data_IF_588879754438
#
_entry.id   IF_588879754438
#
_cell.length_a   1.000
_cell.length_b   1.000
_cell.length_c   1.000
_cell.angle_alpha   90.00
_cell.angle_beta   90.00
_cell.angle_gamma   90.00
#
_symmetry.space_group_name_H-M   'P 1'
#
loop_
_entity.id
_entity.type
_entity.pdbx_description
1 polymer ?
#
# COMPACT_ATOMS: atom_id res chain seq x y z
N UNK A 1 -4.32 -31.30 34.58
CA UNK A 1 -3.05 -30.75 34.12
C UNK A 1 -3.77 -31.04 32.60
N UNK A 2 -4.16 -30.22 31.64
CA UNK A 2 -4.59 -30.46 30.31
C UNK A 2 -3.87 -29.41 29.99
N UNK A 3 -2.46 -29.96 29.17
CA UNK A 3 -1.68 -28.67 27.98
C UNK A 3 -2.20 -28.66 26.97
N UNK A 4 -3.36 -27.89 26.31
CA UNK A 4 -3.24 -27.43 25.11
C UNK A 4 -2.46 -27.63 24.20
N UNK A 5 -2.70 -28.53 23.26
CA UNK A 5 -2.10 -28.46 22.13
C UNK A 5 -2.24 -27.40 21.45
N UNK A 6 -0.89 -26.22 21.86
CA UNK A 6 -1.63 -24.83 20.89
C UNK A 6 -1.07 -25.28 18.64
N UNK A 7 -1.58 -26.24 18.19
CA UNK A 7 -1.69 -26.08 16.84
C UNK A 7 -1.18 -25.33 16.10
N UNK A 8 0.51 -24.91 15.80
CA UNK A 8 0.85 -23.97 15.08
C UNK A 8 0.57 -24.11 14.09
N UNK A 9 -0.55 -23.51 13.19
CA UNK A 9 -0.87 -23.68 11.75
C UNK A 9 0.51 -23.52 11.30
N UNK A 10 1.09 -24.15 10.09
CA UNK A 10 2.33 -23.53 9.37
C UNK A 10 1.94 -22.71 8.35
N UNK A 11 2.43 -21.43 8.69
CA UNK A 11 2.13 -20.54 7.48
C UNK A 11 2.24 -20.81 5.80
N UNK A 12 1.46 -20.26 5.69
CA UNK A 12 1.00 -20.43 3.87
C UNK A 12 2.01 -19.86 3.52
N UNK A 13 2.54 -20.11 2.31
CA UNK A 13 3.18 -19.66 1.02
C UNK A 13 3.20 -18.97 0.67
N UNK A 14 3.48 -17.60 0.31
CA UNK A 14 3.21 -16.61 -0.75
C UNK A 14 4.11 -16.95 -1.96
N UNK A 15 3.61 -16.04 -2.75
CA UNK A 15 3.90 -16.72 -3.91
C UNK A 15 4.35 -14.94 -4.63
N UNK A 16 5.61 -15.12 -5.24
CA UNK A 16 5.66 -13.73 -6.42
C UNK A 16 5.75 -14.58 -8.02
N UNK A 17 5.07 -14.09 -8.57
CA UNK A 17 4.75 -14.62 -10.45
C UNK A 17 4.90 -13.60 -10.66
N UNK A 18 6.12 -13.77 -11.89
CA UNK A 18 6.80 -12.67 -12.34
C UNK A 18 6.55 -13.09 -13.65
N UNK A 19 6.02 -12.05 -14.80
CA UNK A 19 6.50 -11.91 -15.99
C UNK A 19 7.80 -11.46 -16.56
N UNK A 20 8.02 -12.35 -18.27
CA UNK A 20 9.36 -12.16 -18.49
C UNK A 20 9.86 -11.07 -19.38
N UNK A 21 8.79 -10.91 -20.21
CA UNK A 21 9.36 -9.65 -21.45
C UNK A 21 8.45 -8.54 -20.90
N UNK A 22 8.74 -7.18 -20.92
CA UNK A 22 8.90 -6.11 -20.71
C UNK A 22 9.27 -5.92 -18.89
N UNK A 23 8.96 -7.09 -18.53
CA UNK A 23 9.26 -6.83 -16.77
C UNK A 23 10.59 -7.16 -16.52
N UNK A 24 11.41 -8.51 -16.88
CA UNK A 24 12.58 -8.80 -16.60
C UNK A 24 13.46 -8.37 -17.23
N UNK A 25 13.18 -8.35 -18.64
CA UNK A 25 14.01 -8.28 -19.80
C UNK A 25 13.46 -7.49 -20.83
N UNK A 26 13.55 -6.29 -21.59
CA UNK A 26 12.85 -5.18 -22.89
C UNK A 26 12.51 -6.30 -23.63
N UNK A 27 11.26 -5.83 -24.00
CA UNK A 27 10.86 -6.32 -24.71
C UNK A 27 11.26 -5.88 -26.42
N UNK A 28 11.68 -6.87 -27.35
CA UNK A 28 11.95 -6.15 -28.74
C UNK A 28 10.86 -5.51 -29.30
N UNK A 29 10.50 -4.90 -30.50
CA UNK A 29 9.75 -4.62 -31.17
C UNK A 29 8.89 -5.43 -32.22
N UNK A 30 9.65 -6.88 -32.22
CA UNK A 30 9.07 -7.84 -32.88
C UNK A 30 8.56 -8.71 -31.89
N UNK A 31 8.74 -8.38 -30.57
CA UNK A 31 8.47 -9.26 -29.31
C UNK A 31 9.05 -10.54 -29.24
N UNK A 32 9.97 -11.08 -30.01
CA UNK A 32 10.86 -11.74 -29.97
C UNK A 32 12.58 -12.06 -29.63
N UNK A 33 12.25 -12.72 -28.45
CA UNK A 33 13.96 -12.73 -27.83
C UNK A 33 14.31 -13.85 -28.30
N UNK A 34 14.98 -14.43 -29.58
CA UNK A 34 15.48 -15.27 -30.11
C UNK A 34 17.13 -15.17 -30.51
N UNK A 35 17.71 -13.98 -30.12
CA UNK A 35 18.95 -13.87 -30.10
C UNK A 35 19.85 -12.86 -28.95
N UNK A 36 21.18 -13.02 -28.61
CA UNK A 36 21.63 -12.08 -27.69
C UNK A 36 21.77 -11.27 -27.48
N UNK A 37 21.76 -10.46 -29.36
CA UNK A 37 21.67 -9.25 -29.01
C UNK A 37 20.68 -8.68 -29.17
N UNK A 38 19.36 -9.06 -28.33
CA UNK A 38 17.89 -8.46 -27.41
C UNK A 38 17.55 -8.54 -26.63
N UNK A 39 18.77 -9.73 -25.55
CA UNK A 39 18.47 -9.89 -24.12
C UNK A 39 19.03 -8.21 -23.83
N UNK A 40 18.28 -7.49 -23.16
CA UNK A 40 18.50 -6.50 -22.35
C UNK A 40 17.38 -6.57 -21.05
N UNK A 41 18.56 -6.89 -19.81
CA UNK A 41 18.03 -6.84 -18.42
C UNK A 41 17.35 -5.40 -18.27
N UNK A 42 16.26 -5.13 -17.96
CA UNK A 42 15.21 -3.95 -17.39
C UNK A 42 16.64 -3.41 -15.97
N UNK A 43 16.61 -2.04 -16.17
CA UNK A 43 17.08 -1.24 -15.21
C UNK A 43 17.19 -1.55 -13.56
N UNK A 44 17.65 -2.62 -12.47
CA UNK A 44 17.53 -2.72 -11.12
C UNK A 44 17.09 -4.05 -11.23
N UNK A 45 16.98 -4.81 -12.37
CA UNK A 45 16.36 -6.51 -11.96
C UNK A 45 17.05 -6.95 -10.93
N UNK A 46 18.75 -7.20 -10.77
CA UNK A 46 19.53 -8.16 -10.68
C UNK A 46 19.55 -7.43 -9.32
N UNK A 47 19.40 -5.91 -8.90
CA UNK A 47 19.47 -5.61 -7.39
C UNK A 47 18.69 -5.48 -6.64
N UNK A 48 16.85 -5.26 -7.11
CA UNK A 48 16.05 -5.31 -6.27
C UNK A 48 15.30 -6.51 -6.47
N UNK A 49 15.04 -7.75 -7.61
CA UNK A 49 14.54 -8.96 -7.45
C UNK A 49 15.27 -9.49 -6.86
N UNK A 50 16.78 -9.20 -6.53
CA UNK A 50 18.01 -10.00 -5.77
C UNK A 50 17.76 -10.10 -4.64
N UNK A 51 17.21 -8.54 -3.64
CA UNK A 51 16.87 -8.27 -2.68
C UNK A 51 15.79 -9.18 -2.26
N UNK A 52 14.29 -8.69 -3.28
CA UNK A 52 13.28 -9.48 -2.75
C UNK A 52 13.44 -10.87 -2.59
N UNK A 53 14.46 -11.62 -3.35
CA UNK A 53 14.54 -12.83 -3.16
C UNK A 53 15.24 -13.32 -1.40
N UNK A 54 15.99 -12.34 -1.36
CA UNK A 54 16.79 -12.30 -0.16
C UNK A 54 16.08 -12.10 1.44
N UNK A 55 15.34 -11.00 0.81
CA UNK A 55 14.68 -10.53 2.24
C UNK A 55 12.91 -10.51 2.55
N UNK A 56 12.47 -11.44 1.65
CA UNK A 56 11.05 -11.57 1.91
C UNK A 56 11.28 -13.24 2.12
N UNK A 57 9.85 -13.61 2.20
CA UNK A 57 9.81 -14.97 1.45
C UNK A 57 8.80 -15.53 0.97
N UNK A 58 8.62 -14.73 -0.37
CA UNK A 58 8.15 -14.92 -1.50
C UNK A 58 8.34 -16.25 -1.93
N UNK A 59 7.79 -17.42 -3.00
CA UNK A 59 8.63 -18.23 -3.84
C UNK A 59 8.37 -17.60 -5.27
N UNK A 60 8.99 -17.47 -6.44
CA UNK A 60 9.38 -17.28 -7.23
C UNK A 60 9.01 -18.27 -8.40
N UNK A 61 8.08 -17.36 -8.84
CA UNK A 61 7.79 -18.53 -10.44
C UNK A 61 8.24 -17.23 -11.41
N UNK A 62 8.46 -17.77 -12.75
CA UNK A 62 8.31 -17.14 -13.75
C UNK A 62 6.89 -17.62 -14.63
N UNK A 63 6.35 -16.82 -15.10
CA UNK A 63 4.87 -17.30 -16.16
C UNK A 63 5.28 -16.51 -17.20
N UNK A 64 4.96 -16.68 -18.39
CA UNK A 64 5.42 -16.46 -20.10
C UNK A 64 4.49 -16.36 -21.22
N UNK A 65 4.04 -15.49 -21.96
CA UNK A 65 3.43 -16.24 -23.00
C UNK A 65 4.61 -16.00 -24.00
N UNK A 66 4.55 -16.68 -25.19
CA UNK A 66 5.81 -16.92 -25.82
C UNK A 66 4.92 -17.70 -27.25
N UNK A 67 4.50 -16.44 -28.07
CA UNK A 67 3.05 -17.03 -29.39
C UNK A 67 4.07 -17.35 -30.33
N UNK A 68 3.66 -18.74 -30.12
CA UNK A 68 4.15 -19.52 -31.71
C UNK A 68 5.65 -20.17 -31.38
N UNK A 69 5.90 -19.93 -30.43
CA UNK A 69 7.17 -20.59 -30.06
C UNK A 69 7.33 -22.45 -30.20
N UNK A 70 8.10 -22.82 -31.49
CA UNK A 70 8.24 -24.08 -31.49
C UNK A 70 7.71 -24.02 -33.01
N UNK A 71 6.84 -22.94 -33.86
CA UNK A 71 6.97 -22.72 -35.09
C UNK A 71 8.31 -22.46 -35.99
N UNK A 72 8.07 -22.41 -37.56
CA UNK A 72 9.12 -21.69 -38.01
C UNK A 72 9.33 -20.15 -37.95
N UNK A 73 8.33 -19.61 -37.21
CA UNK A 73 8.27 -18.09 -36.81
C UNK A 73 9.30 -17.74 -35.67
N UNK A 74 9.01 -18.85 -34.92
CA UNK A 74 9.73 -18.93 -33.54
C UNK A 74 10.64 -20.03 -33.16
N UNK A 75 11.28 -20.04 -33.48
CA UNK A 75 12.18 -21.76 -33.29
C UNK A 75 12.99 -21.98 -32.17
N UNK A 76 12.76 -23.07 -31.70
CA UNK A 76 13.55 -23.26 -29.95
C UNK A 76 14.37 -23.60 -30.19
N UNK A 77 15.37 -24.07 -31.20
CA UNK A 77 16.84 -23.64 -31.23
C UNK A 77 17.24 -22.23 -30.86
N UNK A 78 16.53 -20.88 -31.16
CA UNK A 78 16.84 -19.70 -30.77
C UNK A 78 16.23 -19.47 -29.57
N UNK A 79 15.03 -19.54 -29.19
CA UNK A 79 14.58 -19.33 -27.93
C UNK A 79 15.85 -20.05 -26.72
N UNK A 80 15.72 -21.69 -26.46
CA UNK A 80 16.72 -22.02 -25.39
C UNK A 80 17.61 -21.59 -24.96
N UNK A 81 18.63 -20.81 -26.29
CA UNK A 81 20.13 -20.74 -25.56
C UNK A 81 19.82 -19.39 -24.87
N UNK A 82 18.81 -18.40 -25.36
CA UNK A 82 19.13 -17.26 -24.70
C UNK A 82 18.08 -17.38 -23.42
N UNK A 83 17.08 -17.98 -22.97
CA UNK A 83 16.45 -17.95 -21.73
C UNK A 83 17.14 -19.22 -20.94
N UNK A 84 18.21 -20.16 -20.94
CA UNK A 84 18.78 -20.81 -20.51
C UNK A 84 19.93 -19.50 -19.50
N UNK A 85 20.67 -18.74 -20.53
CA UNK A 85 21.82 -17.37 -20.38
C UNK A 85 21.01 -16.95 -19.14
N UNK A 86 19.54 -16.60 -19.47
CA UNK A 86 18.82 -15.37 -18.80
C UNK A 86 18.90 -15.33 -17.08
N UNK A 87 18.05 -17.38 -17.28
CA UNK A 87 17.77 -17.59 -15.90
C UNK A 87 19.06 -17.93 -15.51
N UNK A 88 20.45 -18.36 -15.77
CA UNK A 88 21.80 -19.01 -15.43
C UNK A 88 22.10 -17.23 -14.67
N UNK A 89 22.28 -16.62 -15.52
CA UNK A 89 22.36 -15.36 -14.74
C UNK A 89 21.66 -14.78 -13.74
N UNK A 90 20.46 -15.09 -13.90
CA UNK A 90 19.86 -14.75 -12.59
C UNK A 90 19.75 -15.47 -11.36
N UNK A 91 20.15 -16.48 -11.60
CA UNK A 91 20.76 -17.54 -10.41
C UNK A 91 21.90 -17.24 -9.61
N UNK A 92 22.86 -16.64 -10.63
CA UNK A 92 24.28 -16.22 -10.44
C UNK A 92 24.23 -15.49 -9.39
N UNK A 93 23.05 -14.17 -9.50
CA UNK A 93 22.54 -13.04 -8.23
C UNK A 93 21.76 -13.37 -7.23
N UNK A 94 21.96 -15.04 -7.06
CA UNK A 94 20.80 -15.64 -5.99
C UNK A 94 19.17 -15.67 -6.46
N UNK A 95 19.25 -15.43 -7.31
CA UNK A 95 17.59 -15.04 -7.85
C UNK A 95 16.81 -16.13 -8.40
N UNK A 96 16.31 -16.91 -7.61
CA UNK A 96 16.12 -18.66 -8.35
C UNK A 96 14.78 -18.14 -7.99
N UNK A 97 14.00 -19.32 -9.49
CA UNK A 97 12.46 -19.43 -9.55
C UNK A 97 12.96 -21.18 -9.70
N UNK A 98 11.62 -21.36 -8.54
CA UNK A 98 10.46 -22.24 -8.35
C UNK A 98 9.83 -23.38 -9.03
N UNK A 99 9.90 -22.71 -9.93
CA UNK A 99 9.05 -23.38 -11.54
C UNK A 99 9.21 -21.90 -12.66
N UNK A 100 9.28 -22.48 -13.60
CA UNK A 100 9.13 -21.18 -15.14
C UNK A 100 8.23 -22.22 -15.82
N UNK A 101 7.01 -21.25 -16.30
CA UNK A 101 5.81 -21.64 -17.12
C UNK A 101 5.81 -20.79 -18.41
N UNK A 102 5.90 -21.23 -19.53
CA UNK A 102 5.71 -21.27 -20.96
C UNK A 102 4.18 -21.45 -21.49
N UNK A 103 3.32 -20.25 -21.68
CA UNK A 103 3.29 -20.61 -22.71
C UNK A 103 3.25 -19.94 -24.18
N UNK A 104 2.77 -21.83 -25.22
CA UNK A 104 3.28 -21.16 -26.43
C UNK A 104 2.18 -21.09 -27.99
N UNK A 105 0.89 -20.72 -27.27
CA UNK A 105 -0.01 -20.71 -28.23
C UNK A 105 -0.82 -19.23 -28.31
N UNK A 106 -1.13 -18.91 -29.25
CA UNK A 106 -1.63 -17.84 -30.29
C UNK A 106 -2.81 -17.34 -29.75
N UNK A 107 -3.66 -16.03 -29.39
CA UNK A 107 -4.47 -15.47 -28.25
C UNK A 107 -5.69 -15.88 -29.01
N UNK A 108 -6.01 -16.59 -30.21
CA UNK A 108 -6.90 -17.36 -31.26
C UNK A 108 -7.33 -18.71 -30.79
N UNK A 109 -6.28 -19.04 -29.83
CA UNK A 109 -6.62 -20.31 -29.40
C UNK A 109 -7.33 -20.64 -28.34
N UNK A 110 -6.96 -19.64 -27.65
CA UNK A 110 -8.11 -19.32 -26.38
C UNK A 110 -7.84 -20.58 -25.18
N UNK A 111 -6.43 -20.91 -24.84
CA UNK A 111 -5.58 -21.94 -24.29
C UNK A 111 -6.27 -21.38 -22.83
N UNK A 112 -6.47 -22.06 -22.29
CA UNK A 112 -6.04 -22.26 -20.59
C UNK A 112 -5.02 -22.06 -19.87
N UNK A 113 -4.08 -21.85 -20.39
CA UNK A 113 -2.66 -21.85 -20.13
C UNK A 113 -2.14 -20.46 -20.28
N UNK A 114 -2.93 -19.87 -21.36
CA UNK A 114 -2.04 -18.67 -22.04
C UNK A 114 -2.87 -17.52 -20.91
N UNK A 115 -2.02 -16.77 -20.42
CA UNK A 115 -2.28 -15.53 -19.64
C UNK A 115 -3.44 -14.49 -20.40
N UNK A 116 -4.20 -14.23 -19.71
CA UNK A 116 -5.28 -14.33 -18.53
C UNK A 116 -5.42 -15.54 -17.89
N UNK A 117 -5.50 -16.79 -18.36
CA UNK A 117 -6.12 -17.67 -17.92
C UNK A 117 -4.91 -18.46 -16.77
N UNK A 118 -5.02 -19.28 -16.12
CA UNK A 118 -4.80 -19.56 -14.46
C UNK A 118 -4.03 -21.30 -14.39
N UNK A 119 -4.50 -21.85 -15.82
CA UNK A 119 -3.77 -23.04 -16.56
C UNK A 119 -2.09 -23.56 -15.84
N UNK A 120 -1.67 -22.95 -15.88
CA UNK A 120 -0.51 -23.00 -15.80
C UNK A 120 0.36 -23.47 -14.05
N UNK A 121 -0.82 -22.22 -13.59
CA UNK A 121 -0.53 -22.47 -12.03
C UNK A 121 -1.63 -22.99 -11.28
N UNK A 122 -1.99 -24.29 -11.56
CA UNK A 122 -3.41 -25.28 -11.04
C UNK A 122 -2.28 -25.72 -9.63
N UNK A 123 -1.50 -25.95 -9.89
CA UNK A 123 -0.90 -26.82 -8.63
C UNK A 123 -0.53 -25.52 -7.10
N UNK A 124 -0.67 -24.11 -7.87
CA UNK A 124 -0.49 -23.02 -6.55
C UNK A 124 -1.52 -22.80 -5.98
N UNK A 125 -2.92 -23.60 -6.95
CA UNK A 125 -4.24 -23.03 -6.21
C UNK A 125 -4.58 -23.83 -4.95
N UNK A 126 -3.75 -24.58 -4.42
CA UNK A 126 -3.96 -25.31 -2.99
C UNK A 126 -4.53 -24.56 -2.03
N UNK A 127 -4.58 -25.42 -0.83
CA UNK A 127 -4.85 -24.94 0.44
C UNK A 127 -2.97 -24.48 1.22
N UNK A 128 -2.49 -24.81 1.14
CA UNK A 128 -0.92 -24.45 1.51
C UNK A 128 -0.47 -23.19 0.78
N UNK A 129 -1.09 -22.54 -0.54
CA UNK A 129 -0.54 -21.28 -0.80
C UNK A 129 -1.93 -19.90 -0.36
N UNK A 130 -1.05 -18.99 0.11
CA UNK A 130 -1.69 -17.64 0.67
C UNK A 130 -1.78 -16.96 -1.06
N UNK A 131 -2.73 -17.44 -1.69
CA UNK A 131 -3.00 -16.68 -2.92
C UNK A 131 -3.41 -14.88 -2.66
N UNK A 132 -4.39 -14.73 -1.47
CA UNK A 132 -4.62 -13.21 -1.23
C UNK A 132 -3.65 -12.22 -0.73
N UNK A 133 -2.44 -12.99 -0.40
CA UNK A 133 -0.73 -12.76 0.12
C UNK A 133 0.19 -12.56 -0.76
N UNK A 134 -0.28 -13.13 -2.01
CA UNK A 134 0.53 -13.05 -3.13
C UNK A 134 0.44 -12.07 -4.35
N UNK A 135 1.85 -12.13 -5.32
CA UNK A 135 1.84 -10.74 -6.25
C UNK A 135 1.87 -11.48 -7.53
N UNK A 136 1.43 -11.21 -8.72
CA UNK A 136 1.74 -11.29 -10.09
C UNK A 136 2.51 -9.86 -10.30
N UNK A 137 3.43 -9.65 -11.12
CA UNK A 137 4.07 -8.38 -11.66
C UNK A 137 4.15 -8.67 -13.20
N UNK A 138 3.73 -7.53 -13.65
CA UNK A 138 3.91 -7.65 -15.31
C UNK A 138 3.67 -6.32 -15.41
N UNK A 139 3.70 -6.35 -17.24
CA UNK A 139 3.58 -4.60 -17.55
C UNK A 139 2.73 -4.62 -18.78
N UNK A 140 1.63 -5.98 -18.28
CA UNK A 140 0.47 -5.83 -19.49
C UNK A 140 -0.54 -6.12 -18.53
N UNK A 141 -1.76 -5.38 -18.92
CA UNK A 141 -3.20 -5.92 -18.56
C UNK A 141 -3.20 -7.68 -17.95
N UNK A 142 -3.18 -7.99 -19.10
CA UNK A 142 -3.57 -9.56 -18.87
C UNK A 142 -2.32 -9.96 -17.76
N UNK A 143 -1.79 -9.36 -17.13
CA UNK A 143 -1.01 -10.04 -15.88
C UNK A 143 -1.73 -9.87 -14.69
N UNK A 144 -2.33 -8.33 -14.98
CA UNK A 144 -3.14 -7.81 -13.99
C UNK A 144 -4.71 -8.79 -13.80
N UNK A 145 -5.02 -9.37 -14.92
CA UNK A 145 -6.17 -9.99 -14.58
C UNK A 145 -6.25 -11.64 -14.74
N UNK A 146 -4.62 -12.04 -14.48
CA UNK A 146 -4.27 -13.08 -14.06
C UNK A 146 -3.80 -13.16 -12.80
N UNK A 147 -3.47 -11.65 -12.02
CA UNK A 147 -3.82 -11.58 -10.61
C UNK A 147 -5.23 -11.81 -9.77
N UNK A 148 -6.10 -11.10 -10.33
CA UNK A 148 -7.42 -11.22 -10.29
C UNK A 148 -8.31 -12.90 -10.35
N UNK A 149 -7.57 -13.51 -11.41
CA UNK A 149 -8.56 -14.55 -11.74
C UNK A 149 -8.07 -15.88 -10.47
N UNK A 150 -6.18 -15.26 -9.89
CA UNK A 150 -5.73 -16.35 -9.55
C UNK A 150 -6.57 -15.75 -7.77
N UNK A 151 -7.00 -14.78 -7.29
CA UNK A 151 -7.34 -13.84 -6.15
C UNK A 151 -5.92 -13.79 -5.66
N UNK A 152 -4.80 -13.37 -6.64
CA UNK A 152 -3.95 -12.65 -5.95
C UNK A 152 -4.05 -10.92 -6.19
N UNK A 153 -2.83 -10.08 -5.95
CA UNK A 153 -2.71 -8.71 -6.26
C UNK A 153 -2.04 -8.22 -7.52
N UNK A 154 -2.51 -7.79 -8.18
CA UNK A 154 -1.19 -6.90 -9.02
C UNK A 154 0.17 -6.15 -8.34
N UNK A 155 0.87 -5.86 -9.03
CA UNK A 155 2.16 -5.07 -9.55
C UNK A 155 2.30 -5.01 -10.62
N UNK A 156 1.70 -3.52 -11.51
CA UNK A 156 1.56 -3.00 -12.19
C UNK A 156 2.98 -2.61 -13.22
N UNK A 157 4.11 -2.95 -13.64
CA UNK A 157 4.86 -2.11 -13.70
C UNK A 157 4.71 -1.26 -15.58
N UNK A 158 4.14 -0.24 -15.16
CA UNK A 158 3.65 0.95 -16.48
C UNK A 158 5.31 1.29 -17.03
N UNK A 159 6.22 0.54 -17.27
CA UNK A 159 7.40 1.30 -18.10
C UNK A 159 7.04 1.60 -19.53
N UNK A 160 5.84 1.29 -20.26
CA UNK A 160 5.42 1.58 -21.37
C UNK A 160 3.93 1.39 -21.85
N UNK A 161 3.68 2.13 -21.55
CA UNK A 161 1.86 2.57 -21.43
C UNK A 161 1.08 2.05 -22.46
N UNK A 162 1.75 1.99 -23.89
CA UNK A 162 1.05 1.96 -25.04
C UNK A 162 1.15 0.18 -25.35
N UNK A 163 1.85 -0.26 -24.72
CA UNK A 163 2.54 -1.99 -25.45
C UNK A 163 1.08 -2.69 -24.03
N UNK A 164 0.49 -3.71 -25.26
CA UNK A 164 -0.72 -5.08 -25.24
C UNK A 164 -2.03 -3.57 -24.32
N UNK A 165 -1.56 -2.64 -24.85
CA UNK A 165 -3.57 -1.89 -25.07
C UNK A 165 -4.69 -2.31 -25.43
N UNK A 166 -3.98 -3.48 -26.57
CA UNK A 166 -5.23 -4.28 -27.52
C UNK A 166 -5.05 -5.75 -26.86
N UNK A 167 -4.81 -6.03 -26.26
CA UNK A 167 -5.12 -7.27 -25.58
C UNK A 167 -6.47 -8.03 -24.77
N UNK A 168 -7.40 -6.44 -24.55
CA UNK A 168 -8.41 -6.93 -23.26
C UNK A 168 -9.10 -5.36 -23.62
N UNK A 169 -10.24 -5.84 -23.32
CA UNK A 169 -11.05 -5.00 -22.97
C UNK A 169 -11.13 -3.89 -21.98
N UNK A 170 -10.73 -4.41 -20.76
CA UNK A 170 -10.48 -4.40 -19.81
C UNK A 170 -9.33 -3.01 -19.68
N UNK A 171 -10.03 -1.96 -18.47
CA UNK A 171 -8.93 -1.10 -18.40
C UNK A 171 -8.01 -1.08 -17.05
N UNK A 172 -7.22 0.33 -16.94
CA UNK A 172 -6.18 0.25 -15.12
C UNK A 172 -7.59 0.13 -14.22
N UNK A 173 -8.99 1.12 -14.62
CA UNK A 173 -10.10 1.70 -13.57
C UNK A 173 -10.53 0.09 -13.38
N UNK A 174 -10.74 -0.86 -14.52
CA UNK A 174 -11.74 -1.70 -14.36
C UNK A 174 -10.79 -2.76 -13.34
N UNK A 175 -9.37 -2.80 -13.39
CA UNK A 175 -8.64 -3.38 -12.62
C UNK A 175 -8.41 -3.25 -11.20
N UNK A 176 -8.39 -1.83 -11.10
CA UNK A 176 -7.97 -0.75 -10.00
C UNK A 176 -7.83 -1.38 -8.47
N UNK A 177 -8.85 -2.04 -7.94
CA UNK A 177 -8.60 -3.30 -6.93
C UNK A 177 -7.98 -4.30 -6.66
N UNK A 178 -8.00 -4.66 -7.62
CA UNK A 178 -6.31 -5.74 -7.88
C UNK A 178 -5.34 -5.16 -8.01
N UNK A 179 -5.18 -3.80 -8.50
CA UNK A 179 -3.81 -3.00 -8.77
C UNK A 179 -3.20 -3.17 -7.30
N UNK A 180 -2.26 -3.33 -6.71
CA UNK A 180 -1.60 -3.29 -5.69
C UNK A 180 -0.63 -2.32 -5.49
N UNK A 181 0.03 -2.27 -6.38
CA UNK A 181 0.80 -1.01 -7.10
C UNK A 181 1.44 -1.15 -8.18
N UNK A 182 1.37 0.06 -8.37
CA UNK A 182 1.86 0.64 -10.03
C UNK A 182 3.24 1.64 -10.45
N UNK A 183 3.59 1.70 -10.90
CA UNK A 183 4.94 2.00 -11.16
C UNK A 183 6.09 1.98 -12.49
N UNK A 184 7.01 2.24 -12.33
CA UNK A 184 7.90 2.33 -13.94
C UNK A 184 9.31 1.51 -13.59
N UNK A 185 9.60 1.09 -11.69
CA UNK A 185 11.02 0.48 -11.37
C UNK A 185 10.82 -0.60 -10.97
N UNK A 186 12.35 -1.65 -10.89
CA UNK A 186 12.20 -2.31 -9.75
C UNK A 186 12.39 -1.87 -8.37
N UNK A 187 12.89 -0.72 -8.21
CA UNK A 187 13.26 -0.02 -6.98
C UNK A 187 11.62 -0.47 -5.73
N UNK A 188 10.93 0.69 -7.10
CA UNK A 188 9.45 0.81 -6.30
C UNK A 188 8.48 -0.33 -6.01
N UNK A 189 8.95 -1.26 -6.94
CA UNK A 189 8.44 -2.81 -6.44
C UNK A 189 8.70 -3.61 -5.40
N UNK A 190 10.26 -3.44 -5.20
CA UNK A 190 11.33 -4.03 -3.57
C UNK A 190 10.50 -3.13 -2.89
N UNK A 191 10.36 -1.52 -2.78
CA UNK A 191 10.37 -0.58 -1.30
C UNK A 191 9.01 -1.05 -1.27
N UNK A 192 7.82 -1.65 -2.23
CA UNK A 192 6.17 -2.07 -1.69
C UNK A 192 6.48 -3.29 -1.08
N UNK A 193 6.67 -4.25 -1.87
CA UNK A 193 7.29 -5.53 -1.37
C UNK A 193 7.90 -5.89 0.47
N UNK A 194 8.81 -4.88 0.50
CA UNK A 194 9.11 -4.78 1.59
C UNK A 194 8.66 -4.10 3.03
N UNK A 195 7.87 -3.48 2.27
CA UNK A 195 7.87 -2.56 3.56
C UNK A 195 6.03 -2.63 4.37
N UNK A 196 5.61 -3.65 2.55
CA UNK A 196 4.24 -3.78 3.07
C UNK A 196 2.84 -2.50 2.59
N UNK A 197 1.79 -2.85 2.27
CA UNK A 197 1.24 -1.89 2.23
C UNK A 197 0.41 -0.90 3.79
N UNK A 198 0.38 -0.43 4.45
CA UNK A 198 0.43 0.35 5.63
C UNK A 198 -1.38 0.60 5.19
N UNK A 199 -2.53 -0.31 5.40
CA UNK A 199 -4.01 0.29 5.26
C UNK A 199 -5.10 -0.05 6.67
N UNK A 200 -5.65 -0.04 6.91
CA UNK A 200 -6.72 -0.34 7.78
C UNK A 200 -7.86 -0.05 7.54
N UNK A 201 -8.97 -0.94 8.19
CA UNK A 201 -10.75 -0.56 7.64
C UNK A 201 -10.47 -0.74 9.72
N UNK A 202 -11.60 0.17 10.06
CA UNK A 202 -11.81 -0.20 11.10
C UNK A 202 -13.31 0.54 11.09
N UNK A 203 -14.58 -0.96 11.87
CA UNK A 203 -15.64 -0.18 11.76
C UNK A 203 -15.99 -0.10 13.42
N UNK A 204 -16.64 0.65 13.87
CA UNK A 204 -17.58 1.35 14.98
C UNK A 204 -18.41 1.75 14.84
N UNK A 205 -19.32 0.71 15.87
CA UNK A 205 -20.49 0.83 15.91
C UNK A 205 -20.92 0.90 17.57
N UNK A 206 -21.53 1.90 18.38
CA UNK A 206 -22.15 2.23 19.35
C UNK A 206 -23.87 2.57 19.43
N UNK A 207 -24.53 2.63 20.53
CA UNK A 207 -26.01 3.21 20.21
C UNK A 207 -25.87 4.65 19.65
N UNK A 208 -24.98 5.01 20.21
CA UNK A 208 -24.83 6.55 19.20
C UNK A 208 -24.49 6.98 17.77
N UNK A 209 -23.32 5.88 17.74
CA UNK A 209 -22.69 6.59 16.59
C UNK A 209 -22.24 5.08 15.32
N UNK A 210 -22.01 4.98 14.42
CA UNK A 210 -22.00 3.77 13.08
C UNK A 210 -20.93 4.27 12.34
N UNK A 211 -19.62 3.81 12.18
CA UNK A 211 -18.96 4.57 11.75
C UNK A 211 -17.94 3.66 10.69
N UNK A 212 -17.35 4.22 9.66
CA UNK A 212 -16.61 3.22 8.86
C UNK A 212 -15.51 4.03 8.18
N UNK A 213 -14.66 3.62 8.47
CA UNK A 213 -12.90 4.07 8.53
C UNK A 213 -12.10 3.55 7.24
N UNK A 214 -11.58 3.57 6.33
CA UNK A 214 -10.43 2.98 5.56
C UNK A 214 -9.45 4.16 5.35
N UNK A 215 -8.03 4.01 5.91
CA UNK A 215 -7.07 4.41 5.66
C UNK A 215 -5.60 3.86 5.40
N UNK A 216 -4.98 4.39 4.55
CA UNK A 216 -4.01 4.27 3.66
C UNK A 216 -2.93 5.28 3.91
N UNK A 217 -2.19 4.68 4.37
CA UNK A 217 -0.76 5.82 5.22
C UNK A 217 0.17 6.15 4.01
N UNK A 218 0.37 5.25 3.17
CA UNK A 218 1.00 5.62 1.61
C UNK A 218 0.31 5.90 0.68
N UNK A 219 -0.91 6.75 0.88
CA UNK A 219 -1.37 7.28 0.38
C UNK A 219 -1.24 8.46 -0.99
N UNK A 220 -1.87 8.52 -1.81
CA UNK A 220 -1.55 10.06 -2.52
C UNK A 220 -2.36 11.59 -2.21
N UNK A 221 -3.12 11.61 -0.93
CA UNK A 221 -3.91 12.93 -0.29
C UNK A 221 -5.58 12.52 -0.56
N UNK A 222 -5.85 11.45 -1.29
CA UNK A 222 -6.93 11.15 -1.66
C UNK A 222 -8.61 11.49 -0.67
N UNK A 223 -9.27 12.01 -0.58
CA UNK A 223 -10.09 11.95 0.53
C UNK A 223 -11.91 11.40 -0.08
N UNK A 224 -12.50 11.33 0.90
CA UNK A 224 -13.74 11.07 0.61
C UNK A 224 -14.85 11.02 2.02
N UNK A 225 -15.17 11.96 2.51
CA UNK A 225 -15.27 12.08 3.87
C UNK A 225 -16.48 12.94 4.10
N UNK A 226 -17.53 11.61 5.24
CA UNK A 226 -18.65 12.20 5.25
C UNK A 226 -19.11 11.47 7.02
N UNK A 227 -19.22 13.01 7.98
CA UNK A 227 -19.45 12.95 9.67
C UNK A 227 -20.58 13.72 9.36
N UNK A 228 -21.46 14.44 9.06
CA UNK A 228 -22.65 15.08 8.99
C UNK A 228 -22.22 16.80 8.88
N UNK A 229 -20.65 17.46 10.05
CA UNK A 229 -20.40 18.21 10.11
C UNK A 229 -19.47 18.74 9.19
N UNK A 230 -19.98 19.82 7.89
CA UNK A 230 -19.41 20.04 7.24
C UNK A 230 -17.58 20.50 7.49
N UNK A 231 -17.81 21.38 9.16
CA UNK A 231 -16.45 22.28 9.10
C UNK A 231 -15.33 20.75 9.35
N UNK A 232 -16.18 20.06 9.97
CA UNK A 232 -15.46 18.70 10.88
C UNK A 232 -15.06 17.93 9.56
N UNK A 233 -15.61 17.73 8.53
CA UNK A 233 -15.12 16.90 7.24
C UNK A 233 -13.71 17.89 6.59
N UNK A 234 -14.25 19.52 6.45
CA UNK A 234 -12.71 19.93 5.82
C UNK A 234 -11.49 19.97 6.78
N UNK A 235 -11.76 19.52 7.97
CA UNK A 235 -10.59 19.98 9.05
C UNK A 235 -10.08 18.08 8.48
N UNK A 236 -10.91 17.22 8.41
CA UNK A 236 -10.16 16.06 7.94
C UNK A 236 -9.48 15.66 6.53
N UNK A 237 -10.38 16.47 5.83
CA UNK A 237 -9.44 16.69 4.09
C UNK A 237 -8.01 17.34 4.55
N UNK A 238 -8.16 18.18 5.29
CA UNK A 238 -6.36 18.51 5.49
C UNK A 238 -5.69 17.67 6.08
N UNK A 239 -5.66 16.32 6.99
CA UNK A 239 -5.28 16.08 7.51
C UNK A 239 -4.93 14.74 6.30
N UNK A 240 -5.79 14.47 5.55
CA UNK A 240 -5.21 13.54 4.07
C UNK A 240 -4.73 13.98 3.42
N UNK A 241 -4.97 15.50 2.94
CA UNK A 241 -4.30 15.98 2.01
C UNK A 241 -2.60 16.53 1.80
N UNK A 242 -2.86 16.81 3.21
CA UNK A 242 -1.08 17.21 3.87
C UNK A 242 -0.34 16.17 4.20
N UNK A 243 -0.59 15.48 4.77
CA UNK A 243 -0.85 14.28 5.55
C UNK A 243 0.14 12.86 4.33
N UNK A 244 -0.30 13.45 3.07
CA UNK A 244 -0.09 12.47 1.68
C UNK A 244 -0.93 10.91 2.60
N UNK A 245 -1.90 10.80 3.10
CA UNK A 245 -2.65 9.77 2.99
C UNK A 245 -3.57 9.19 2.33
N UNK A 246 -4.31 8.12 2.27
CA UNK A 246 -5.68 8.14 1.31
C UNK A 246 -6.58 7.96 2.54
N UNK A 247 -7.59 8.56 2.98
CA UNK A 247 -8.82 8.49 4.03
C UNK A 247 -9.87 8.48 3.64
N UNK A 248 -11.06 7.47 4.09
CA UNK A 248 -12.56 7.38 3.66
C UNK A 248 -13.45 7.45 5.00
N UNK A 249 -13.76 8.21 5.25
CA UNK A 249 -14.61 8.21 6.38
C UNK A 249 -16.02 8.19 6.41
N UNK A 250 -17.02 7.53 6.98
CA UNK A 250 -18.27 7.46 6.85
C UNK A 250 -18.76 7.69 8.38
N UNK A 251 -19.39 8.48 9.08
CA UNK A 251 -20.06 8.56 10.36
C UNK A 251 -21.00 9.16 10.00
N UNK A 252 -21.90 8.37 10.60
CA UNK A 252 -23.37 8.60 11.24
C UNK A 252 -23.56 8.61 12.86
N UNK A 253 -23.60 9.49 12.88
CA UNK A 253 -24.18 10.14 14.71
C UNK A 253 -25.11 10.56 15.29
N UNK A 254 -25.25 11.04 16.41
CA UNK A 254 -26.75 11.32 16.78
C UNK A 254 -26.54 12.77 16.54
N UNK A 255 -26.27 13.43 15.62
CA UNK A 255 -26.23 15.04 15.61
C UNK A 255 -27.60 15.80 16.11
N UNK A 256 -28.73 15.05 16.23
CA UNK A 256 -30.06 15.55 17.05
C UNK A 256 -29.65 16.30 19.09
N UNK A 257 -28.86 15.22 19.27
CA UNK A 257 -28.23 15.42 20.66
C UNK A 257 -27.35 16.15 20.84
N UNK A 258 -25.78 16.60 19.98
CA UNK A 258 -25.21 17.35 19.65
C UNK A 258 -24.09 16.86 18.97
N UNK A 259 -22.84 17.43 18.69
CA UNK A 259 -21.74 16.90 17.70
C UNK A 259 -20.62 16.45 18.67
N UNK A 260 -21.00 16.14 19.76
CA UNK A 260 -19.91 15.40 20.62
C UNK A 260 -19.55 14.34 20.16
N UNK A 261 -20.54 13.05 20.41
CA UNK A 261 -20.22 11.91 20.14
C UNK A 261 -19.66 11.26 18.76
N UNK A 262 -20.32 12.09 17.44
CA UNK A 262 -19.80 12.15 16.42
C UNK A 262 -17.85 12.65 16.09
N UNK A 263 -17.68 13.39 16.57
CA UNK A 263 -16.67 14.18 16.64
C UNK A 263 -15.66 13.18 17.63
N UNK A 264 -15.88 12.85 18.50
CA UNK A 264 -15.01 11.93 20.13
C UNK A 264 -15.03 10.55 19.20
N UNK A 265 -16.02 9.94 18.51
CA UNK A 265 -16.05 8.39 18.13
C UNK A 265 -15.10 8.46 16.93
N UNK A 266 -15.61 9.43 16.07
CA UNK A 266 -14.56 9.17 14.86
C UNK A 266 -13.07 9.65 15.31
N UNK A 267 -12.78 10.17 16.17
CA UNK A 267 -11.38 10.40 16.71
C UNK A 267 -10.68 8.93 17.06
N UNK A 268 -11.54 8.38 18.00
CA UNK A 268 -11.31 7.27 18.36
C UNK A 268 -11.01 5.93 17.15
N UNK A 269 -11.90 6.09 16.28
CA UNK A 269 -11.97 5.50 15.26
C UNK A 269 -11.36 5.20 14.68
N UNK A 270 -10.13 6.56 14.24
CA UNK A 270 -9.31 6.87 13.28
C UNK A 270 -7.80 7.03 14.00
N UNK A 271 -7.76 7.03 15.28
CA UNK A 271 -6.63 6.39 16.10
C UNK A 271 -6.55 5.22 16.07
N UNK A 272 -7.37 4.37 16.07
CA UNK A 272 -7.52 2.77 15.76
C UNK A 272 -6.72 2.85 14.55
N UNK A 273 -7.82 3.07 13.53
CA UNK A 273 -6.88 3.39 12.16
C UNK A 273 -5.14 3.38 11.83
N UNK A 274 -5.01 4.31 12.44
CA UNK A 274 -3.43 4.49 13.02
C UNK A 274 -2.65 3.28 13.44
N UNK A 275 -3.01 3.05 14.73
CA UNK A 275 -2.82 2.28 15.23
C UNK A 275 -2.65 0.52 14.57
N UNK A 276 -3.53 0.47 13.93
CA UNK A 276 -3.56 -1.11 12.97
C UNK A 276 -2.48 -0.85 11.60
N UNK A 277 -2.81 0.53 10.97
CA UNK A 277 -2.18 0.54 9.99
C UNK A 277 -0.26 0.89 10.22
N UNK A 278 -0.27 1.45 10.93
CA UNK A 278 1.44 1.51 11.76
C UNK A 278 1.83 0.06 12.22
N UNK A 279 1.24 -1.02 12.47
CA UNK A 279 1.97 -2.25 12.70
C UNK A 279 2.66 -2.20 14.17
N UNK A 280 3.74 -3.16 13.77
CA UNK A 280 5.11 -3.29 13.94
C UNK A 280 5.77 -1.61 14.04
N UNK A 281 5.53 -0.84 13.55
CA UNK A 281 6.12 0.33 13.58
C UNK A 281 8.07 0.31 13.04
N UNK A 282 8.05 -0.89 12.40
CA UNK A 282 9.77 -0.80 11.42
C UNK A 282 9.99 0.39 10.65
N UNK A 283 10.93 0.69 10.64
CA UNK A 283 11.40 1.52 9.73
C UNK A 283 11.13 3.00 9.67
N UNK A 284 9.84 3.04 10.48
CA UNK A 284 9.28 4.52 11.01
C UNK A 284 10.07 6.02 11.39
N UNK A 285 10.19 7.01 11.31
CA UNK A 285 10.70 8.12 12.00
C UNK A 285 10.51 8.20 13.25
N UNK A 286 8.77 7.98 13.22
CA UNK A 286 8.45 8.22 14.84
C UNK A 286 7.76 9.62 15.38
N UNK A 287 8.69 10.55 14.69
CA UNK A 287 8.36 12.30 15.28
C UNK A 287 8.37 13.01 14.13
N UNK A 288 7.48 13.83 14.43
CA UNK A 288 7.45 15.37 13.67
C UNK A 288 6.85 16.31 14.22
N UNK A 289 6.67 17.45 13.34
CA UNK A 289 6.32 18.65 13.45
C UNK A 289 6.17 19.41 12.70
N UNK A 290 5.64 20.97 13.09
CA UNK A 290 5.08 22.23 13.19
C UNK A 290 5.29 23.31 11.97
N UNK A 291 4.09 24.33 11.76
CA UNK A 291 3.76 25.15 10.72
C UNK A 291 3.10 26.56 10.92
N UNK A 292 3.37 27.21 10.08
CA UNK A 292 2.88 28.58 10.08
C UNK A 292 1.45 28.55 9.13
N UNK A 293 0.48 29.42 9.90
CA UNK A 293 -0.84 29.73 8.91
C UNK A 293 -0.58 30.93 9.00
N UNK A 294 -0.92 32.32 7.71
CA UNK A 294 -1.01 33.64 7.69
C UNK A 294 -0.69 34.00 9.04
N UNK A 295 -1.61 34.63 10.09
CA UNK A 295 -1.11 35.28 11.15
C UNK A 295 -1.53 34.08 12.60
N UNK A 296 -1.38 33.14 11.71
CA UNK A 296 -1.15 32.19 13.34
C UNK A 296 -0.01 31.24 12.97
N UNK A 297 0.22 30.72 14.32
CA UNK A 297 1.63 29.91 14.05
C UNK A 297 1.10 28.64 14.57
N UNK A 298 1.11 27.62 14.42
CA UNK A 298 0.61 26.25 15.29
C UNK A 298 1.95 24.94 15.03
N UNK A 299 2.69 24.57 16.39
CA UNK A 299 3.62 23.52 16.91
C UNK A 299 2.97 22.47 16.94
N UNK A 300 3.19 21.15 16.68
CA UNK A 300 2.38 19.93 16.47
C UNK A 300 3.72 19.21 16.75
N UNK A 301 3.87 18.60 17.84
CA UNK A 301 5.07 17.54 17.74
C UNK A 301 4.28 16.10 18.14
N UNK A 302 4.85 14.79 17.21
CA UNK A 302 4.42 13.71 17.59
C UNK A 302 4.93 12.69 18.09
N UNK A 303 4.80 11.48 18.50
CA UNK A 303 5.65 10.74 19.27
C UNK A 303 4.77 9.40 18.70
N UNK A 304 4.68 8.57 18.24
CA UNK A 304 4.02 7.24 17.86
C UNK A 304 4.68 6.19 18.79
N UNK A 305 5.58 6.41 20.14
CA UNK A 305 6.03 5.43 21.15
C UNK A 305 4.95 4.47 21.98
N UNK A 306 3.27 4.27 21.41
CA UNK A 306 2.63 3.13 22.17
C UNK A 306 2.77 3.50 23.16
N UNK A 307 2.60 5.19 23.83
CA UNK A 307 1.57 5.37 25.24
C UNK A 307 1.28 7.00 24.80
N UNK A 308 0.12 6.55 25.05
CA UNK A 308 -0.88 8.16 24.94
C UNK A 308 -0.34 9.19 25.60
N UNK A 309 -0.37 10.18 25.66
CA UNK A 309 -0.32 11.45 26.38
C UNK A 309 -0.99 12.86 25.12
N UNK A 310 -1.78 13.74 25.76
CA UNK A 310 -1.88 14.63 25.18
C UNK A 310 -1.41 16.19 25.89
N UNK A 311 -0.52 17.38 25.55
CA UNK A 311 -0.21 18.43 25.98
C UNK A 311 -0.98 19.45 24.87
N UNK A 312 -1.97 20.39 25.26
CA UNK A 312 -2.67 21.05 24.82
C UNK A 312 -2.64 22.36 24.91
N UNK A 313 -2.22 23.67 24.67
CA UNK A 313 -1.76 24.89 24.96
C UNK A 313 -2.05 25.50 23.46
N UNK A 314 -3.77 25.95 23.16
CA UNK A 314 -3.97 26.44 22.57
C UNK A 314 -5.47 26.70 23.08
N UNK A 315 -5.49 28.38 22.83
CA UNK A 315 -7.14 29.18 23.66
C UNK A 315 -8.02 29.45 22.43
N UNK A 316 -9.39 29.06 22.71
CA UNK A 316 -10.18 29.79 21.62
C UNK A 316 -11.44 30.17 22.38
N UNK A 317 -11.87 31.82 22.09
CA UNK A 317 -12.67 32.51 22.33
C UNK A 317 -14.09 32.31 21.79
N UNK A 318 -14.29 31.44 20.87
CA UNK A 318 -15.56 31.39 20.07
C UNK A 318 -15.83 30.48 20.71
N UNK A 319 -17.46 30.52 20.72
CA UNK A 319 -18.23 29.19 20.92
C UNK A 319 -18.28 28.16 19.86
N UNK A 320 -18.03 28.52 18.38
CA UNK A 320 -18.12 27.29 17.70
C UNK A 320 -17.39 28.10 16.48
N UNK A 321 -16.84 27.21 15.21
CA UNK A 321 -16.05 27.93 14.04
C UNK A 321 -16.94 26.80 12.97
N UNK A 322 -17.97 27.31 12.26
CA UNK A 322 -18.46 26.14 11.66
C UNK A 322 -19.79 25.53 12.32
N UNK A 323 -19.52 24.52 11.97
CA UNK A 323 -20.56 23.49 13.23
C UNK A 323 -19.88 23.09 14.08
N UNK A 324 -18.83 23.04 14.57
CA UNK A 324 -18.25 22.55 15.60
C UNK A 324 -17.79 23.43 16.91
N UNK A 325 -18.34 22.89 17.77
CA UNK A 325 -17.86 23.57 19.06
C UNK A 325 -16.32 23.87 19.68
N UNK A 326 -15.45 24.56 19.90
CA UNK A 326 -14.61 25.11 19.48
C UNK A 326 -13.79 24.11 20.78
N UNK A 327 -14.37 23.79 21.58
CA UNK A 327 -14.10 22.81 23.22
C UNK A 327 -13.78 21.51 22.75
N UNK A 328 -14.19 20.82 21.08
CA UNK A 328 -13.83 19.78 20.47
C UNK A 328 -12.98 19.38 20.33
N UNK A 329 -12.32 20.77 19.63
CA UNK A 329 -10.69 20.36 18.97
C UNK A 329 -9.79 19.64 20.05
N UNK A 330 -10.21 19.93 21.78
CA UNK A 330 -9.17 19.45 22.30
C UNK A 330 -9.38 17.73 22.87
N UNK A 331 -11.01 17.53 22.32
CA UNK A 331 -11.71 16.43 22.44
C UNK A 331 -10.87 15.17 21.70
N UNK A 332 -10.95 15.90 19.92
CA UNK A 332 -10.60 15.31 19.17
C UNK A 332 -9.16 14.44 18.95
N UNK A 333 -8.32 15.38 19.58
CA UNK A 333 -6.80 15.44 19.89
C UNK A 333 -7.06 14.60 20.59
N UNK A 334 -7.44 14.42 22.06
CA UNK A 334 -7.36 13.89 23.14
C UNK A 334 -7.92 12.30 22.72
N UNK A 335 -9.04 11.79 21.96
CA UNK A 335 -9.41 10.91 21.72
C UNK A 335 -8.56 10.05 20.66
N UNK A 336 -7.99 10.82 19.67
CA UNK A 336 -7.27 10.08 18.64
C UNK A 336 -5.43 9.79 19.11
N UNK A 337 -5.30 10.65 20.16
CA UNK A 337 -4.24 10.40 20.91
C UNK A 337 -4.27 9.10 21.29
N UNK A 338 -5.19 9.09 22.53
CA UNK A 338 -5.85 7.32 23.47
C UNK A 338 -5.58 6.28 22.55
N UNK A 339 -6.47 6.51 21.03
CA UNK A 339 -6.59 5.28 20.42
C UNK A 339 -5.38 5.16 19.68
N UNK A 340 -4.72 6.24 19.04
CA UNK A 340 -3.85 5.62 18.04
C UNK A 340 -2.29 5.67 19.02
N UNK A 341 -2.53 5.27 20.19
CA UNK A 341 -1.00 5.19 21.53
C UNK A 341 -0.07 6.01 20.96
N UNK A 342 -0.18 7.46 20.33
CA UNK A 342 0.38 8.09 20.56
C UNK A 342 0.55 9.80 21.21
N UNK A 343 1.60 10.09 21.64
CA UNK A 343 2.03 11.32 22.10
C UNK A 343 2.19 12.71 21.75
N UNK A 344 1.14 13.54 21.80
CA UNK A 344 1.23 14.80 21.04
C UNK A 344 0.90 16.24 21.89
N UNK A 345 1.80 17.00 21.55
CA UNK A 345 1.64 18.46 22.31
C UNK A 345 2.06 19.31 20.84
N UNK A 346 0.73 19.56 21.67
CA UNK A 346 -0.16 20.86 20.50
C UNK A 346 -0.03 22.19 21.07
N UNK A 347 0.95 23.10 20.55
CA UNK A 347 0.48 24.74 20.55
C UNK A 347 0.07 25.31 19.76
N UNK A 348 -0.24 26.41 19.90
CA UNK A 348 -1.67 27.59 18.56
C UNK A 348 -1.46 28.94 19.20
N UNK A 349 -0.57 29.40 18.51
CA UNK A 349 -0.94 31.35 18.67
C UNK A 349 -1.67 31.73 17.22
N UNK A 350 -2.21 32.99 17.82
CA UNK A 350 -3.34 33.56 16.87
C UNK A 350 -4.75 34.65 16.65
N UNK A 351 -4.77 35.61 16.00
CA UNK A 351 -6.08 35.93 15.90
C UNK A 351 -7.09 35.64 15.53
N UNK A 352 -7.09 35.08 14.64
CA UNK A 352 -8.16 34.57 13.87
C UNK A 352 -7.86 32.97 13.95
N UNK A 353 -9.45 32.47 14.24
CA UNK A 353 -9.67 31.44 15.41
C UNK A 353 -9.89 30.44 13.91
N UNK A 354 -10.33 30.51 13.01
CA UNK A 354 -10.62 29.52 12.10
C UNK A 354 -9.00 29.92 11.75
N UNK A 355 -8.05 29.89 11.50
CA UNK A 355 -6.72 29.68 11.03
C UNK A 355 -5.94 29.35 11.70
N UNK A 356 -6.44 29.17 13.04
CA UNK A 356 -5.60 28.71 14.41
C UNK A 356 -5.76 27.38 14.50
N UNK A 357 -6.98 27.01 14.13
CA UNK A 357 -7.47 24.98 13.80
C UNK A 357 -7.33 24.76 12.57
N UNK A 358 -7.09 25.50 11.63
CA UNK A 358 -6.61 24.66 10.04
C UNK A 358 -5.45 24.68 10.66
N UNK A 359 -4.32 25.87 11.08
CA UNK A 359 -2.96 25.39 11.36
C UNK A 359 -2.99 24.49 12.24
N UNK A 360 -3.38 23.78 13.40
CA UNK A 360 -3.22 22.61 14.10
C UNK A 360 -3.55 21.44 13.09
N UNK A 361 -4.71 21.52 12.15
CA UNK A 361 -4.95 20.22 11.24
C UNK A 361 -3.78 19.92 10.51
N UNK A 362 -3.26 21.21 9.74
CA UNK A 362 -1.78 20.93 9.31
C UNK A 362 -1.00 20.59 9.83
N UNK A 363 -0.70 21.65 10.62
CA UNK A 363 0.69 20.96 11.20
C UNK A 363 0.51 19.11 11.84
N UNK A 364 -0.11 18.97 12.07
CA UNK A 364 -0.94 17.98 12.83
C UNK A 364 -0.48 16.79 11.53
N UNK A 365 -1.08 16.61 10.19
CA UNK A 365 -1.09 16.40 9.11
C UNK A 365 0.44 16.11 8.52
N UNK A 366 0.88 17.16 8.98
CA UNK A 366 2.25 17.21 8.11
C UNK A 366 3.40 16.91 9.35
N UNK A 367 3.04 16.55 10.66
CA UNK A 367 3.81 15.82 11.37
C UNK A 367 3.47 14.15 11.62
N UNK A 368 2.70 13.79 11.61
CA UNK A 368 2.11 12.65 10.79
C UNK A 368 2.50 12.05 9.37
N UNK A 369 2.83 12.98 8.99
CA UNK A 369 3.61 12.28 7.03
C UNK A 369 4.91 12.03 7.70
N UNK A 370 5.69 13.16 8.44
CA UNK A 370 7.23 12.84 8.81
C UNK A 370 7.63 11.46 10.08
N UNK A 371 6.06 11.68 10.83
CA UNK A 371 6.45 10.43 11.39
C UNK A 371 6.12 8.72 11.25
N UNK A 372 5.70 8.67 9.79
CA UNK A 372 5.03 7.50 9.87
C UNK A 372 6.03 7.57 8.49
N UNK A 373 6.70 8.25 8.15
CA UNK A 373 7.86 7.87 6.61
C UNK A 373 8.91 7.20 6.92
N UNK A 374 8.54 5.82 6.13
CA UNK A 374 10.04 4.64 6.74
C UNK A 374 11.14 4.79 5.30
N UNK A 375 12.07 4.22 6.09
CA UNK A 375 13.20 4.37 5.63
C UNK A 375 13.18 2.61 5.16
N UNK A 376 13.14 2.03 3.64
CA UNK A 376 13.28 0.94 3.31
C UNK A 376 14.76 0.15 3.60
N UNK A 377 15.29 0.88 3.50
CA UNK A 377 17.07 0.77 3.72
C UNK A 377 17.10 0.72 5.22
N UNK A 378 16.61 0.99 6.17
CA UNK A 378 17.11 0.85 7.81
C UNK A 378 15.72 0.45 8.88
N UNK A 379 14.99 -0.80 8.04
CA UNK A 379 13.77 -1.47 8.43
C UNK A 379 14.25 -1.75 10.12
N UNK A 380 14.48 -0.67 11.07
CA UNK A 380 14.74 -0.89 12.43
C UNK A 380 13.81 -0.33 13.45
N UNK A 381 13.43 -1.62 14.27
CA UNK A 381 12.42 -0.73 15.72
C UNK A 381 13.49 0.79 15.93
N UNK A 382 12.67 2.12 15.93
CA UNK A 382 13.08 3.26 16.43
C UNK A 382 13.40 3.20 17.91
N UNK A 383 13.31 2.10 18.92
CA UNK A 383 13.49 2.22 20.08
C UNK A 383 14.22 1.51 20.79
N UNK A 384 15.26 2.09 21.51
CA UNK A 384 16.51 1.57 22.32
C UNK A 384 15.91 0.74 23.59
N UNK A 385 14.52 0.36 23.75
CA UNK A 385 13.60 -0.59 24.30
C UNK A 385 13.66 -2.11 23.97
N UNK A 386 14.00 -2.03 22.25
CA UNK A 386 13.47 -2.83 21.84
C UNK A 386 11.54 -3.43 21.45
N UNK A 387 10.95 -2.62 21.91
CA UNK A 387 9.62 -2.42 21.83
C UNK A 387 9.36 -0.92 21.69
N UNK A 388 7.77 -0.42 21.39
CA UNK A 388 7.35 0.92 21.32
C UNK A 388 5.71 0.13 21.59
#
# INVERSE_FOLDING_TARGET
MNRGNMNHGKMKKRLLIIDRDGTLIREPEDEQIDAFDKLEFLPGVFRYLGAIARETDFVLVLVTNQDGLGTDAYPEDTFWPVQEFMMNALKNEGIEFASVHIDRTFPEQGAETRKPGTGMLKDYMSPEWDLAGSFVIGDRLTDMKLAENLGARGIFLNSHPELGASELTDSVDSLGETIAWEGSDWKGIYEFLKMGRREAVVKRKTAETDIDIRLVLDGTGKSDIHTGLAFFDHMLDQLARHGQMDLEIRTRGDLEVDEHHTIEDTAIALGSAFSEALGGKLGIERYGFCLPMDDCLAQVAVDFGGRNWLVWDAAFQREKIGDMPTEMFMHFFKSFSDSARANLNIKAEGGNEHHKIEAIFKAFAKSVKMAVRRDPDRMVLPSTKGML
#
